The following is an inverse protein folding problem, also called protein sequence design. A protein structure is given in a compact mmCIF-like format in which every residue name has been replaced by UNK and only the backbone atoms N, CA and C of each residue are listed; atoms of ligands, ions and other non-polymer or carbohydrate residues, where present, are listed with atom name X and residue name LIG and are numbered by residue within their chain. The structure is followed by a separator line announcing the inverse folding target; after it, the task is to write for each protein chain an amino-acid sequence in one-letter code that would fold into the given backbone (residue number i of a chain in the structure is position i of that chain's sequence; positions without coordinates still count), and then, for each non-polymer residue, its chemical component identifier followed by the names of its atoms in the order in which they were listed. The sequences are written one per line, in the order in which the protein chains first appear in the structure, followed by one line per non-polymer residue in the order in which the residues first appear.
data_IF_395157544367
#
_entry.id   IF_395157544367
#
_cell.length_a   1.000
_cell.length_b   1.000
_cell.length_c   1.000
_cell.angle_alpha   90.00
_cell.angle_beta   90.00
_cell.angle_gamma   90.00
#
_symmetry.space_group_name_H-M   'P 1'
#
loop_
_entity.id
_entity.type
_entity.pdbx_description
1 polymer ?
#
# COMPACT_ATOMS: atom_id res chain seq x y z
N UNK A 1 24.81 -20.82 -25.99
CA UNK A 1 23.67 -19.73 -25.84
C UNK A 1 22.94 -21.28 -25.53
N UNK A 2 21.89 -21.18 -24.37
CA UNK A 2 21.23 -22.23 -24.13
C UNK A 2 19.54 -21.83 -25.10
N UNK A 3 19.54 -23.00 -25.74
CA UNK A 3 18.21 -23.22 -27.00
C UNK A 3 16.81 -23.13 -26.02
N UNK A 4 16.67 -23.52 -25.03
CA UNK A 4 15.83 -23.52 -23.56
C UNK A 4 16.25 -22.89 -22.53
N UNK A 5 15.27 -21.78 -22.18
CA UNK A 5 15.84 -21.50 -20.80
C UNK A 5 14.31 -21.15 -19.66
N UNK A 6 14.49 -20.76 -18.39
CA UNK A 6 13.68 -20.33 -17.62
C UNK A 6 13.79 -18.87 -17.46
N UNK A 7 13.36 -18.72 -16.18
CA UNK A 7 13.52 -17.11 -16.07
C UNK A 7 12.63 -17.14 -14.58
N UNK A 8 13.85 -16.64 -13.51
CA UNK A 8 12.92 -16.33 -11.98
C UNK A 8 12.60 -17.67 -11.67
N UNK A 9 13.00 -18.87 -11.77
CA UNK A 9 13.34 -20.40 -11.32
C UNK A 9 14.54 -20.01 -10.32
N UNK A 10 14.51 -19.93 -9.26
CA UNK A 10 15.75 -20.40 -7.95
C UNK A 10 15.77 -21.49 -7.88
N UNK A 11 15.34 -22.88 -7.51
CA UNK A 11 15.19 -24.10 -7.46
C UNK A 11 15.35 -25.00 -9.02
N UNK A 12 16.52 -24.72 -9.55
CA UNK A 12 16.05 -25.15 -11.24
C UNK A 12 16.83 -26.22 -11.07
N UNK A 13 16.29 -27.29 -10.94
CA UNK A 13 17.29 -28.87 -11.27
C UNK A 13 17.94 -28.92 -12.69
N UNK A 14 16.90 -28.35 -13.49
CA UNK A 14 17.32 -28.97 -14.80
C UNK A 14 18.55 -27.73 -15.55
N UNK A 15 19.04 -26.42 -14.41
CA UNK A 15 19.96 -25.79 -14.80
C UNK A 15 19.53 -24.60 -15.87
N UNK A 16 18.19 -24.99 -16.14
CA UNK A 16 18.11 -23.86 -17.38
C UNK A 16 17.38 -22.54 -17.39
N UNK A 17 17.41 -22.18 -16.10
CA UNK A 17 17.62 -21.05 -15.23
C UNK A 17 18.37 -19.66 -15.76
N UNK A 18 18.36 -18.89 -16.18
CA UNK A 18 18.81 -17.81 -16.64
C UNK A 18 19.22 -16.84 -15.22
N UNK A 19 20.88 -16.92 -14.86
CA UNK A 19 21.05 -15.71 -13.53
C UNK A 19 20.22 -14.25 -13.96
N UNK A 20 19.01 -13.71 -13.12
CA UNK A 20 18.67 -12.59 -13.36
C UNK A 20 19.53 -11.26 -12.22
N UNK A 21 20.18 -10.26 -12.83
CA UNK A 21 20.88 -9.88 -12.11
C UNK A 21 20.28 -8.72 -11.09
N UNK A 22 21.06 -8.94 -9.94
CA UNK A 22 19.86 -8.38 -8.67
C UNK A 22 19.72 -6.59 -9.52
N UNK A 23 18.31 -6.31 -9.53
CA UNK A 23 18.14 -5.08 -9.59
C UNK A 23 18.45 -4.58 -10.92
N UNK A 24 17.75 -5.38 -11.82
CA UNK A 24 17.99 -5.50 -13.06
C UNK A 24 16.51 -4.13 -13.90
N UNK A 25 15.31 -4.16 -13.23
CA UNK A 25 14.71 -2.70 -13.28
C UNK A 25 14.80 -1.96 -12.73
N UNK A 26 15.18 -0.95 -13.03
CA UNK A 26 15.11 0.91 -12.19
C UNK A 26 13.52 0.82 -11.99
N UNK A 27 13.02 0.87 -10.45
CA UNK A 27 12.09 1.42 -10.69
C UNK A 27 11.43 2.54 -10.93
N UNK A 28 10.76 2.70 -11.75
CA UNK A 28 10.30 4.00 -12.77
C UNK A 28 9.14 4.97 -12.20
N UNK A 29 8.55 3.92 -10.39
CA UNK A 29 7.73 4.41 -10.00
C UNK A 29 8.15 5.24 -9.05
N UNK A 30 7.50 6.64 -9.08
CA UNK A 30 7.47 7.91 -8.71
C UNK A 30 6.66 7.48 -7.22
N UNK A 31 5.73 6.23 -7.09
CA UNK A 31 5.07 6.18 -5.61
C UNK A 31 4.41 4.71 -5.77
N UNK A 32 5.02 3.71 -5.58
CA UNK A 32 4.22 2.18 -4.68
C UNK A 32 3.56 2.24 -3.27
N UNK A 33 2.35 1.97 -3.52
CA UNK A 33 1.78 1.50 -2.46
C UNK A 33 0.77 0.78 -2.14
N UNK A 34 0.10 0.13 -0.79
CA UNK A 34 -0.26 -0.84 -0.64
C UNK A 34 -1.18 -0.98 0.19
N UNK A 35 -2.41 -1.37 0.35
CA UNK A 35 -3.20 -0.91 1.19
C UNK A 35 -4.03 -1.91 1.89
N UNK A 36 -4.70 -2.63 2.68
CA UNK A 36 -4.53 -3.70 3.69
C UNK A 36 -5.87 -3.55 4.41
N UNK A 37 -7.05 -4.25 3.55
CA UNK A 37 -8.17 -4.13 3.96
C UNK A 37 -9.29 -4.99 4.50
N UNK A 38 -10.53 -5.25 4.68
CA UNK A 38 -11.17 -5.51 4.08
C UNK A 38 -12.30 -5.93 2.70
N UNK A 39 -12.33 -7.08 2.38
CA UNK A 39 -13.06 -6.90 1.10
C UNK A 39 -14.67 -6.51 1.04
N UNK A 40 -15.39 -5.83 2.15
CA UNK A 40 -16.37 -5.03 2.24
C UNK A 40 -16.40 -3.31 2.83
N UNK A 41 -14.91 -3.38 3.65
CA UNK A 41 -14.88 -1.60 3.93
C UNK A 41 -14.13 -0.72 3.24
N UNK A 42 -15.04 -1.05 1.69
CA UNK A 42 -14.36 0.06 0.81
C UNK A 42 -13.17 0.58 0.44
N UNK A 43 -11.97 -0.16 1.26
CA UNK A 43 -10.70 0.41 0.71
C UNK A 43 -10.71 -0.20 -0.89
N UNK A 44 -10.88 -1.07 -1.70
CA UNK A 44 -10.92 -1.15 -2.70
C UNK A 44 -11.66 -0.19 -3.72
N UNK A 45 -12.62 0.42 -3.38
CA UNK A 45 -13.10 1.47 -4.25
C UNK A 45 -12.75 2.82 -4.01
N UNK A 46 -11.90 2.66 -2.60
CA UNK A 46 -10.74 4.30 -2.27
C UNK A 46 -9.65 4.21 -3.70
N UNK A 47 -9.34 3.01 -3.33
CA UNK A 47 -7.59 2.82 -4.31
C UNK A 47 -8.24 3.42 -5.36
N UNK A 48 -9.52 2.58 -6.49
CA UNK A 48 -9.54 2.51 -7.48
C UNK A 48 -10.01 4.57 -7.50
N UNK A 49 -10.62 4.99 -6.71
CA UNK A 49 -10.72 6.79 -6.56
C UNK A 49 -9.27 7.48 -6.70
N UNK A 50 -8.49 6.97 -5.95
CA UNK A 50 -6.91 7.11 -5.55
C UNK A 50 -6.47 7.07 -7.23
N UNK A 51 -6.53 6.09 -8.19
CA UNK A 51 -6.26 6.15 -9.64
C UNK A 51 -6.88 6.91 -10.23
N UNK A 52 -8.39 6.69 -10.01
CA UNK A 52 -8.64 8.29 -11.23
C UNK A 52 -8.51 9.45 -10.75
N UNK A 53 -8.39 9.97 -9.29
CA UNK A 53 -8.12 11.13 -9.22
C UNK A 53 -6.15 11.46 -9.56
N UNK A 54 -5.54 10.81 -9.54
CA UNK A 54 -4.33 10.52 -9.55
C UNK A 54 -3.99 11.14 -11.03
N UNK A 55 -4.78 10.39 -11.91
CA UNK A 55 -5.14 10.16 -13.46
C UNK A 55 -5.55 11.63 -13.87
N UNK A 56 -6.23 12.18 -13.42
CA UNK A 56 -7.26 13.19 -13.46
C UNK A 56 -6.41 14.29 -13.20
N UNK A 57 -5.93 14.67 -12.42
CA UNK A 57 -5.38 15.24 -11.84
C UNK A 57 -3.63 15.73 -12.00
N UNK A 58 -3.08 14.79 -12.48
CA UNK A 58 -1.76 14.99 -12.75
C UNK A 58 -1.38 14.48 -14.21
N UNK A 59 -0.02 14.84 -14.66
CA UNK A 59 0.31 14.29 -16.00
C UNK A 59 0.99 12.63 -15.73
N UNK A 60 1.21 11.79 -14.55
CA UNK A 60 0.87 11.05 -14.36
C UNK A 60 0.28 9.77 -14.64
N UNK A 61 1.36 8.21 -14.80
CA UNK A 61 0.31 7.34 -14.77
C UNK A 61 0.33 6.31 -13.56
N UNK A 62 -1.12 6.25 -13.58
CA UNK A 62 -1.59 5.52 -12.19
C UNK A 62 -1.90 3.79 -12.54
N UNK A 63 -2.03 2.56 -11.81
CA UNK A 63 -2.10 1.38 -12.39
C UNK A 63 -2.80 0.75 -10.58
N UNK A 64 -3.77 0.18 -10.53
CA UNK A 64 -4.03 -0.47 -9.46
C UNK A 64 -4.05 -2.23 -10.01
N UNK A 65 -3.74 -2.65 -8.84
CA UNK A 65 -4.15 -3.97 -8.77
C UNK A 65 -4.60 -4.74 -7.47
N UNK A 66 -5.64 -5.67 -7.65
CA UNK A 66 -6.25 -5.92 -6.24
C UNK A 66 -6.58 -7.28 -5.82
N UNK A 67 -5.99 -8.41 -4.77
CA UNK A 67 -5.41 -9.45 -4.46
C UNK A 67 -7.12 -9.48 -3.41
N UNK A 68 -7.62 -10.66 -3.84
CA UNK A 68 -8.48 -10.65 -2.94
C UNK A 68 -8.23 -12.36 -2.39
N UNK A 69 -8.76 -12.20 -0.99
CA UNK A 69 -8.42 -13.87 0.05
C UNK A 69 -10.41 -14.42 -0.67
N UNK A 70 -9.57 -15.46 -0.95
CA UNK A 70 -10.47 -16.37 -1.17
C UNK A 70 -12.13 -16.75 -0.37
N UNK A 71 -12.17 -16.19 0.78
CA UNK A 71 -13.21 -15.84 1.53
C UNK A 71 -14.13 -14.43 1.61
N UNK A 72 -15.06 -14.69 0.98
CA UNK A 72 -16.09 -14.06 0.40
C UNK A 72 -16.35 -12.75 1.10
N UNK A 73 -16.78 -12.92 2.84
CA UNK A 73 -16.87 -12.05 3.58
C UNK A 73 -15.60 -11.83 4.56
N UNK A 74 -15.49 -10.98 4.60
CA UNK A 74 -14.24 -10.42 5.33
C UNK A 74 -12.90 -10.63 5.41
N UNK A 75 -12.80 -11.57 4.07
CA UNK A 75 -11.06 -11.68 3.55
C UNK A 75 -10.48 -10.63 3.75
N UNK A 76 -9.28 -10.95 3.38
CA UNK A 76 -8.03 -9.45 3.47
C UNK A 76 -8.34 -9.33 1.99
N UNK A 77 -8.10 -8.31 1.68
CA UNK A 77 -8.16 -7.47 0.30
C UNK A 77 -6.79 -6.21 0.28
N UNK A 78 -5.83 -6.64 -0.71
CA UNK A 78 -4.50 -6.12 -0.65
C UNK A 78 -4.60 -5.22 -2.17
N UNK A 79 -4.57 -4.01 -1.78
CA UNK A 79 -4.52 -3.09 -3.36
C UNK A 79 -3.16 -2.65 -3.16
N UNK A 80 -3.03 -2.84 -4.45
CA UNK A 80 -1.50 -2.79 -4.77
C UNK A 80 -1.90 -1.23 -5.34
N UNK A 81 -1.20 -0.05 -5.52
CA UNK A 81 -1.18 1.41 -6.64
C UNK A 81 0.11 1.73 -6.98
N UNK A 82 0.50 1.92 -8.29
CA UNK A 82 1.36 2.08 -8.68
C UNK A 82 1.89 3.52 -9.44
N UNK A 83 2.30 4.39 -9.12
CA UNK A 83 2.03 5.97 -10.14
C UNK A 83 3.81 6.08 -10.83
N UNK A 84 3.46 5.98 -11.73
CA UNK A 84 5.00 6.41 -12.29
C UNK A 84 4.74 7.90 -14.02
N UNK A 85 6.01 8.59 -13.87
CA UNK A 85 5.82 9.72 -14.87
C UNK A 85 6.24 9.11 -16.37
N UNK A 86 6.13 7.60 -16.83
CA UNK A 86 6.02 6.93 -17.77
C UNK A 86 4.78 5.89 -17.81
N UNK A 87 4.62 5.58 -19.17
CA UNK A 87 3.29 5.10 -19.28
C UNK A 87 3.42 3.64 -18.58
N UNK A 88 3.10 2.72 -17.59
CA UNK A 88 3.25 1.74 -16.75
C UNK A 88 2.50 0.18 -17.57
N UNK A 89 3.45 -0.58 -18.38
CA UNK A 89 3.32 -1.63 -19.00
C UNK A 89 2.95 -2.80 -18.36
N UNK A 90 3.86 -2.88 -17.17
CA UNK A 90 3.85 -4.30 -16.53
C UNK A 90 2.87 -4.69 -15.27
N UNK A 91 2.57 -5.36 -15.48
CA UNK A 91 1.24 -5.94 -14.46
C UNK A 91 1.90 -6.86 -13.30
N UNK A 92 3.25 -6.68 -12.88
CA UNK A 92 3.79 -7.02 -11.46
C UNK A 92 2.91 -5.95 -10.35
N UNK A 93 3.09 -7.13 -8.87
CA UNK A 93 2.41 -6.50 -8.19
C UNK A 93 3.41 -5.82 -7.36
N UNK A 94 3.52 -4.79 -6.41
CA UNK A 94 4.04 -3.95 -5.80
C UNK A 94 4.64 -4.88 -4.30
N UNK A 95 5.86 -5.42 -4.70
CA UNK A 95 7.13 -5.72 -3.74
C UNK A 95 7.22 -4.94 -2.36
N UNK A 96 7.91 -3.83 -2.70
CA UNK A 96 8.40 -2.91 -1.74
C UNK A 96 7.62 -1.61 -2.10
N UNK A 97 7.00 -0.93 -0.82
CA UNK A 97 6.09 -0.07 -1.06
C UNK A 97 6.75 1.48 -0.23
N UNK A 98 6.40 2.49 -1.10
CA UNK A 98 6.89 3.77 -0.09
C UNK A 98 5.44 4.10 0.73
N UNK A 99 4.48 3.44 0.63
CA UNK A 99 3.34 3.78 1.34
C UNK A 99 2.88 2.64 1.79
N UNK A 100 2.36 1.94 3.73
CA UNK A 100 1.87 1.00 3.56
C UNK A 100 0.31 1.44 4.81
N UNK A 101 -1.20 1.33 3.87
CA UNK A 101 -1.91 1.81 4.44
C UNK A 101 -2.62 0.28 5.35
N UNK A 102 -2.53 0.10 6.55
CA UNK A 102 -3.90 -0.94 7.56
C UNK A 102 -4.97 -0.23 7.84
N UNK A 103 -5.82 -0.47 7.27
CA UNK A 103 -7.16 -0.33 8.04
C UNK A 103 -8.01 -0.83 8.95
N UNK A 104 -7.34 -2.14 9.33
CA UNK A 104 -8.15 -2.79 10.60
C UNK A 104 -6.75 -3.43 11.39
N UNK A 105 -6.55 -2.60 12.45
CA UNK A 105 -5.65 -3.19 13.75
C UNK A 105 -5.02 -4.39 13.25
N UNK A 106 -6.41 -5.52 13.70
CA UNK A 106 -6.29 -7.01 13.56
C UNK A 106 -5.12 -7.50 12.93
N UNK A 107 -4.94 -6.82 11.71
CA UNK A 107 -4.15 -7.42 10.46
C UNK A 107 -2.79 -7.33 10.82
N UNK A 108 -2.35 -6.54 11.77
CA UNK A 108 -0.82 -6.49 12.19
C UNK A 108 -0.37 -7.56 12.92
N UNK A 109 -0.97 -8.64 13.58
CA UNK A 109 -0.46 -10.20 13.95
C UNK A 109 -0.64 -10.82 13.15
N UNK A 110 -1.55 -10.72 11.91
CA UNK A 110 -1.83 -11.45 11.13
C UNK A 110 -0.89 -11.86 9.60
N UNK A 111 -0.70 -10.33 9.15
CA UNK A 111 0.48 -10.16 7.80
C UNK A 111 1.67 -9.49 8.23
N UNK A 112 2.83 -9.90 7.36
CA UNK A 112 4.10 -9.25 7.32
C UNK A 112 4.17 -8.13 6.76
N UNK A 113 3.01 -6.87 6.68
CA UNK A 113 2.82 -5.67 6.01
C UNK A 113 4.42 -4.56 6.14
N UNK A 114 5.43 -4.68 7.40
CA UNK A 114 5.93 -3.79 7.67
C UNK A 114 7.54 -4.16 6.79
N UNK A 115 6.99 -5.79 6.31
CA UNK A 115 8.59 -6.16 5.61
C UNK A 115 8.36 -5.41 4.35
N UNK A 116 7.12 -4.91 3.80
CA UNK A 116 7.01 -4.62 2.22
C UNK A 116 7.20 -3.05 2.21
N UNK A 117 7.57 -2.54 3.27
CA UNK A 117 7.87 -0.82 3.54
C UNK A 117 9.39 -0.83 2.72
N UNK A 118 9.82 0.24 2.06
CA UNK A 118 10.86 0.61 1.38
C UNK A 118 11.51 1.44 2.48
N UNK A 119 13.01 1.43 2.86
CA UNK A 119 13.59 2.37 3.89
C UNK A 119 13.40 3.69 3.77
N UNK A 120 12.58 4.37 4.89
CA UNK A 120 11.86 5.48 5.29
C UNK A 120 10.93 5.66 4.92
N UNK A 121 10.30 4.58 4.27
CA UNK A 121 8.73 4.40 3.96
C UNK A 121 7.39 4.77 4.81
N UNK A 122 6.27 5.15 4.43
CA UNK A 122 5.14 5.02 5.62
C UNK A 122 4.34 4.67 5.74
N UNK A 123 4.04 3.98 7.36
CA UNK A 123 3.09 3.03 7.25
C UNK A 123 2.36 3.88 8.20
N UNK A 124 1.08 3.58 7.76
CA UNK A 124 -0.25 4.60 8.54
C UNK A 124 -1.35 3.37 9.01
N UNK A 125 -1.60 3.20 10.36
CA UNK A 125 -2.07 2.25 10.98
C UNK A 125 -3.92 3.29 11.35
N UNK A 126 -5.33 2.44 10.89
CA UNK A 126 -6.01 2.79 11.80
C UNK A 126 -6.10 2.35 12.72
N UNK A 127 -6.36 2.74 13.78
CA UNK A 127 -6.19 2.47 15.11
C UNK A 127 -7.65 3.48 16.46
N UNK A 128 -8.13 2.76 17.12
CA UNK A 128 -8.63 4.12 18.04
C UNK A 128 -7.33 4.57 19.61
N UNK A 129 -6.49 4.17 19.33
CA UNK A 129 -4.93 3.86 20.11
C UNK A 129 -4.52 5.03 19.59
N UNK A 130 -3.75 6.25 20.66
CA UNK A 130 -2.14 6.54 20.02
C UNK A 130 -1.59 6.52 19.58
N UNK A 131 -0.42 7.06 19.33
CA UNK A 131 1.11 6.42 19.31
C UNK A 131 2.09 5.66 20.25
N UNK A 132 1.45 6.49 21.33
CA UNK A 132 2.48 5.46 22.40
C UNK A 132 1.78 4.41 23.17
N UNK A 133 0.10 5.01 22.74
CA UNK A 133 -0.65 3.30 23.38
C UNK A 133 -0.37 2.10 22.44
N UNK A 134 -0.24 2.31 21.14
CA UNK A 134 -0.17 1.30 20.07
C UNK A 134 1.11 0.63 20.07
N UNK A 135 2.00 1.47 20.36
CA UNK A 135 3.51 1.07 20.03
C UNK A 135 4.19 -0.10 21.10
N UNK A 136 3.17 0.35 22.06
CA UNK A 136 3.45 -0.86 23.21
C UNK A 136 2.86 -2.43 23.03
N UNK A 137 1.86 -1.82 22.10
CA UNK A 137 0.76 -3.26 21.66
C UNK A 137 1.30 -3.73 20.36
N UNK A 138 1.73 -3.41 19.79
CA UNK A 138 2.87 -3.57 18.32
C UNK A 138 3.31 -5.09 18.62
N UNK A 139 3.68 -6.02 18.21
CA UNK A 139 4.63 -7.42 18.24
C UNK A 139 5.93 -6.98 18.05
N UNK A 140 6.90 -6.96 18.80
CA UNK A 140 8.20 -7.13 18.43
C UNK A 140 9.05 -7.75 16.98
N UNK A 141 8.64 -8.22 16.76
CA UNK A 141 9.07 -8.05 15.53
C UNK A 141 8.48 -6.94 14.51
N UNK A 142 7.57 -6.54 14.49
CA UNK A 142 6.71 -5.27 13.72
C UNK A 142 7.66 -4.04 13.71
N UNK A 143 7.56 -4.01 15.50
CA UNK A 143 9.19 -2.55 15.76
C UNK A 143 9.99 -2.98 15.55
N UNK A 144 10.97 -3.91 15.58
CA UNK A 144 12.14 -4.21 14.91
C UNK A 144 12.17 -3.48 13.39
N UNK A 145 11.07 -4.15 12.69
CA UNK A 145 10.99 -4.11 11.14
C UNK A 145 10.73 -2.61 11.14
N UNK A 146 9.93 -1.65 11.78
CA UNK A 146 9.73 -0.21 11.44
C UNK A 146 10.86 0.37 11.89
N UNK A 147 11.81 0.32 13.23
CA UNK A 147 12.94 0.69 12.77
C UNK A 147 14.10 0.38 12.41
N UNK A 148 13.94 -0.68 11.96
CA UNK A 148 15.59 -0.88 10.99
C UNK A 148 15.58 0.12 9.42
N UNK A 149 14.04 -0.11 9.01
CA UNK A 149 13.59 0.38 8.10
C UNK A 149 13.91 1.88 8.35
N UNK A 150 13.93 2.67 9.28
CA UNK A 150 13.35 3.65 9.87
C UNK A 150 12.02 4.55 8.96
N UNK A 151 11.10 3.65 9.18
CA UNK A 151 10.08 3.93 9.23
C UNK A 151 9.10 5.05 9.73
N UNK A 152 8.75 5.74 8.49
CA UNK A 152 7.77 7.05 9.57
C UNK A 152 6.13 6.32 9.33
N UNK A 153 6.17 5.76 10.90
CA UNK A 153 4.88 5.27 11.31
C UNK A 153 3.67 6.36 11.93
N UNK A 154 2.44 6.17 11.26
CA UNK A 154 1.29 7.24 11.39
C UNK A 154 0.41 5.92 12.15
N UNK A 155 -0.55 7.27 12.80
CA UNK A 155 -2.05 6.17 13.35
C UNK A 155 -3.16 7.54 13.42
N UNK A 156 -3.87 6.96 12.76
CA UNK A 156 -5.22 7.61 12.43
C UNK A 156 -6.42 6.59 13.17
N UNK A 157 -7.22 7.68 14.14
CA UNK A 157 -8.20 7.22 14.36
C UNK A 157 -9.87 7.44 13.47
N UNK A 158 -9.86 6.79 12.09
CA UNK A 158 -10.59 7.07 11.16
C UNK A 158 -12.01 7.26 11.49
N UNK A 159 -12.46 5.95 12.13
CA UNK A 159 -13.63 6.03 12.49
C UNK A 159 -13.89 6.99 13.34
N UNK A 160 -13.34 7.50 14.42
CA UNK A 160 -13.56 8.95 15.01
C UNK A 160 -14.26 10.16 14.34
N UNK A 161 -12.64 10.03 13.35
CA UNK A 161 -13.41 11.51 12.12
C UNK A 161 -14.07 11.23 11.26
N UNK A 162 -14.36 10.25 10.99
CA UNK A 162 -15.65 9.57 9.87
C UNK A 162 -16.77 10.42 10.36
N UNK A 163 -17.37 10.00 11.77
CA UNK A 163 -18.28 10.38 12.96
C UNK A 163 -18.20 11.71 12.50
N UNK A 164 -17.42 12.14 13.61
CA UNK A 164 -17.04 13.86 13.31
C UNK A 164 -16.98 14.70 12.07
N UNK A 165 -17.32 14.04 10.86
CA UNK A 165 -17.27 14.97 9.93
C UNK A 165 -18.30 14.39 8.80
N UNK A 166 -19.42 13.76 9.82
CA UNK A 166 -20.72 13.21 8.97
C UNK A 166 -20.83 12.11 8.13
N UNK A 167 -19.51 11.43 8.10
CA UNK A 167 -19.31 10.62 7.05
C UNK A 167 -19.24 9.27 7.75
N UNK A 168 -20.56 9.16 8.55
CA UNK A 168 -21.22 7.58 9.08
C UNK A 168 -19.62 6.91 9.21
N UNK A 169 -19.87 4.87 8.81
CA UNK A 169 -18.97 4.61 8.88
C UNK A 169 -17.93 4.85 7.66
N UNK A 170 -17.85 5.54 7.19
CA UNK A 170 -17.25 5.65 5.40
C UNK A 170 -15.67 5.91 6.63
N UNK A 171 -14.71 5.22 6.68
CA UNK A 171 -13.31 5.07 7.31
C UNK A 171 -12.54 5.43 5.77
N UNK A 172 -12.61 4.72 4.91
CA UNK A 172 -12.31 4.68 3.66
C UNK A 172 -12.05 5.89 3.38
N UNK A 173 -12.49 6.83 3.41
CA UNK A 173 -12.68 8.12 2.48
C UNK A 173 -11.53 8.79 3.98
N UNK A 174 -11.71 8.88 5.13
CA UNK A 174 -10.42 8.95 5.95
C UNK A 174 -9.40 8.91 5.75
N UNK A 175 -9.21 7.13 5.24
CA UNK A 175 -7.78 6.92 5.54
C UNK A 175 -7.20 7.37 4.10
N UNK A 176 -8.32 7.67 3.30
CA UNK A 176 -7.92 8.40 1.42
C UNK A 176 -6.78 9.24 1.72
N UNK A 177 -7.64 10.32 2.54
CA UNK A 177 -7.15 11.52 2.72
C UNK A 177 -6.13 11.43 2.98
N UNK A 178 -6.03 10.65 4.24
CA UNK A 178 -4.54 10.90 4.84
C UNK A 178 -3.55 10.00 3.59
N UNK A 179 -3.42 9.42 3.04
CA UNK A 179 -2.62 8.74 2.16
C UNK A 179 -2.15 9.62 1.32
N UNK A 180 -3.44 10.47 0.77
CA UNK A 180 -2.41 12.25 0.07
C UNK A 180 -2.12 12.92 0.88
N UNK A 181 -2.88 12.92 2.20
CA UNK A 181 -2.02 14.19 2.75
C UNK A 181 -0.19 13.65 3.03
N UNK A 182 -0.22 12.30 3.53
CA UNK A 182 1.24 12.06 3.78
C UNK A 182 2.37 11.61 2.36
N UNK A 183 1.56 11.51 1.86
CA UNK A 183 2.64 10.80 0.43
C UNK A 183 2.54 11.89 -0.22
N UNK A 184 2.33 13.43 -0.45
CA UNK A 184 2.35 14.08 -1.18
C UNK A 184 2.14 14.30 -2.40
N UNK A 185 1.38 12.79 -2.90
CA UNK A 185 1.53 12.91 -4.22
C UNK A 185 0.42 13.88 -5.50
N UNK A 186 -0.41 14.86 -4.55
CA UNK A 186 -0.93 15.83 -5.00
C UNK A 186 -0.86 16.49 -4.23
N UNK A 187 -0.72 18.24 -4.64
CA UNK A 187 -0.89 18.94 -4.12
C UNK A 187 -1.99 19.49 -3.09
N UNK A 188 -1.73 19.86 -1.71
CA UNK A 188 -3.04 19.21 -0.81
C UNK A 188 -4.24 20.17 -1.22
N UNK A 189 -4.59 20.96 -1.47
CA UNK A 189 -5.71 21.46 -2.30
C UNK A 189 -6.53 20.98 -3.58
N UNK A 190 -5.75 20.42 -4.25
CA UNK A 190 -6.69 19.41 -5.39
C UNK A 190 -6.97 18.58 -4.97
N UNK A 191 -6.36 17.35 -3.84
CA UNK A 191 -7.00 16.54 -2.97
C UNK A 191 -8.46 16.72 -2.63
N UNK A 192 -8.26 17.98 -1.69
CA UNK A 192 -9.51 18.13 -1.22
C UNK A 192 -10.85 18.50 -2.24
N UNK A 193 -10.33 19.42 -3.47
CA UNK A 193 -11.33 19.42 -4.01
C UNK A 193 -12.09 18.66 -4.92
N UNK A 194 -11.34 17.27 -5.07
CA UNK A 194 -11.46 15.98 -6.27
C UNK A 194 -12.64 14.83 -4.93
N UNK A 195 -12.09 15.14 -3.99
CA UNK A 195 -12.81 14.58 -2.95
C UNK A 195 -14.19 14.75 -1.93
N UNK A 196 -14.75 15.82 -2.96
CA UNK A 196 -16.35 16.27 -2.33
C UNK A 196 -17.31 15.90 -3.15
#
# INVERSE_FOLDING_TARGET
PKSRFTVGIYDDVTNLSLPLPENTLPGTAKLEALFYGLGSDGSVSATKNNIKIIGNSTPWYAQGYFVYDSKKAGGLTVSHLRVSEQPIRSAYLVSQADFVGCHQLQFIDKYQMAERLKPGGIFLLNTPYSVDEVWGRLPQEVQAVLNQKKARFYVINAAKIARECGLAARINTVMQMAFFHLTQILPGDSALAELQ
#
